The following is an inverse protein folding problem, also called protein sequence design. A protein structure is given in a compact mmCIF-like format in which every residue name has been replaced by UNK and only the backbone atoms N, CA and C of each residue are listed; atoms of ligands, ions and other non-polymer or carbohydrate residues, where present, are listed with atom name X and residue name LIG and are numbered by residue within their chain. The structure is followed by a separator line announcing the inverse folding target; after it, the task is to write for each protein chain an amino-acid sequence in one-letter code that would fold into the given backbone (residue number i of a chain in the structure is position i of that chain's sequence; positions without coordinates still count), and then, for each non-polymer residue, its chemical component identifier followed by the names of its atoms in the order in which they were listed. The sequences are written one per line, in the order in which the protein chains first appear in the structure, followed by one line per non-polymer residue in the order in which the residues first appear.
data_IF_370331508278
#
_entry.id   IF_370331508278
#
_cell.length_a   1.000
_cell.length_b   1.000
_cell.length_c   1.000
_cell.angle_alpha   90.00
_cell.angle_beta   90.00
_cell.angle_gamma   90.00
#
_symmetry.space_group_name_H-M   'P 1'
#
loop_
_entity.id
_entity.type
_entity.pdbx_description
1 polymer ?
#
# COMPACT_ATOMS: atom_id res chain seq x y z
N UNK A 1 5.32 -26.79 -6.22
CA UNK A 1 4.13 -26.65 -5.58
C UNK A 1 4.47 -25.33 -4.73
N UNK A 2 3.57 -24.29 -4.93
CA UNK A 2 3.27 -23.32 -3.75
C UNK A 2 2.42 -23.47 -3.18
N UNK A 3 2.86 -23.77 -1.75
CA UNK A 3 2.06 -24.07 -0.85
C UNK A 3 1.45 -22.62 -0.11
N UNK A 4 -0.05 -22.66 -1.28
CA UNK A 4 0.02 -20.70 -1.19
C UNK A 4 -0.73 -21.03 0.85
N UNK A 5 0.37 -20.68 1.71
CA UNK A 5 -0.37 -20.18 3.08
C UNK A 5 -1.58 -19.72 3.22
N UNK A 6 -2.53 -20.63 3.52
CA UNK A 6 -3.75 -20.77 3.79
C UNK A 6 -4.16 -19.48 5.27
N UNK A 7 -3.43 -18.67 4.60
CA UNK A 7 -3.83 -17.06 6.12
C UNK A 7 -4.34 -16.46 5.60
N UNK A 8 -6.10 -16.81 6.09
CA UNK A 8 -6.87 -15.84 5.58
C UNK A 8 -6.51 -14.31 5.86
N UNK A 9 -6.91 -13.62 5.20
CA UNK A 9 -6.69 -11.82 5.41
C UNK A 9 -6.14 -11.57 6.65
N UNK A 10 -7.09 -11.86 7.83
CA UNK A 10 -7.06 -11.37 9.28
C UNK A 10 -5.49 -11.79 9.75
N UNK A 11 -4.76 -12.56 9.02
CA UNK A 11 -3.43 -13.38 9.63
C UNK A 11 -2.65 -12.91 9.29
N UNK A 12 -2.48 -12.14 7.55
CA UNK A 12 -1.50 -11.40 7.36
C UNK A 12 -1.51 -9.63 7.67
N UNK A 13 -2.13 -9.33 8.21
CA UNK A 13 -2.52 -7.93 9.08
C UNK A 13 -1.44 -8.01 10.64
N UNK A 14 -2.01 -9.12 11.06
CA UNK A 14 -1.35 -9.21 12.40
C UNK A 14 0.04 -9.80 12.28
N UNK A 15 0.78 -10.74 11.09
CA UNK A 15 2.17 -10.15 10.88
C UNK A 15 2.65 -9.83 10.18
N UNK A 16 2.19 -8.74 9.27
CA UNK A 16 2.32 -7.29 8.55
C UNK A 16 3.05 -6.14 9.88
N UNK A 17 2.18 -6.04 10.78
CA UNK A 17 2.18 -5.43 12.35
C UNK A 17 3.40 -6.15 13.05
N UNK A 18 3.48 -7.32 13.17
CA UNK A 18 4.49 -7.69 14.06
C UNK A 18 6.00 -8.25 13.19
N UNK A 19 6.26 -7.60 11.72
CA UNK A 19 7.26 -7.79 11.38
C UNK A 19 7.59 -6.55 11.17
N UNK A 20 6.91 -5.22 11.14
CA UNK A 20 7.39 -3.50 11.15
C UNK A 20 7.65 -3.48 12.72
N UNK A 21 7.10 -4.00 13.75
CA UNK A 21 8.01 -3.86 14.67
C UNK A 21 9.04 -4.14 15.06
N UNK A 22 9.13 -5.66 14.42
CA UNK A 22 10.81 -6.62 14.75
C UNK A 22 11.04 -5.61 13.75
N UNK A 23 11.53 -5.00 12.99
CA UNK A 23 12.14 -4.67 12.03
C UNK A 23 12.80 -2.82 12.46
N UNK A 24 11.55 -2.19 12.95
CA UNK A 24 11.69 -1.29 14.46
C UNK A 24 12.90 -1.43 15.23
N UNK A 25 12.44 -2.48 15.85
CA UNK A 25 13.96 -3.06 16.83
C UNK A 25 15.07 -3.66 16.32
N UNK A 26 14.69 -3.66 15.43
CA UNK A 26 16.40 -4.25 14.68
C UNK A 26 16.73 -3.27 14.16
N UNK A 27 16.43 -2.39 13.35
CA UNK A 27 17.32 -1.48 12.76
C UNK A 27 16.24 0.37 12.55
N UNK A 28 16.80 0.18 14.31
CA UNK A 28 15.86 1.90 14.31
C UNK A 28 16.72 3.02 13.47
N UNK A 29 17.61 3.04 13.31
CA UNK A 29 18.02 3.61 11.99
C UNK A 29 17.64 3.88 10.08
N UNK A 30 16.81 3.03 10.31
CA UNK A 30 16.70 2.55 8.52
C UNK A 30 14.60 3.15 8.87
N UNK A 31 14.63 4.40 7.84
CA UNK A 31 12.76 4.54 7.61
C UNK A 31 12.25 2.99 7.22
N UNK A 32 11.52 3.20 7.73
CA UNK A 32 10.67 1.67 7.50
C UNK A 32 9.19 2.36 7.30
N UNK A 33 8.66 2.73 6.01
CA UNK A 33 7.27 2.67 5.97
C UNK A 33 6.23 1.89 5.89
N UNK A 34 5.19 2.15 7.36
CA UNK A 34 4.40 0.94 7.59
C UNK A 34 3.28 1.24 6.34
N UNK A 35 2.89 0.11 5.43
CA UNK A 35 2.00 -0.34 4.64
C UNK A 35 0.48 -0.53 5.59
N UNK A 36 -0.36 0.26 5.13
CA UNK A 36 -1.71 0.19 5.29
C UNK A 36 -1.89 -1.03 4.24
N UNK A 37 -2.59 -2.21 4.41
CA UNK A 37 -3.12 -3.46 3.17
C UNK A 37 -4.32 -2.46 3.07
N UNK A 38 -5.12 -2.35 1.65
CA UNK A 38 -5.81 -1.77 0.86
C UNK A 38 -6.66 -3.05 0.24
N UNK A 39 -7.69 -3.09 1.03
CA UNK A 39 -8.72 -4.60 0.40
C UNK A 39 -10.04 -4.38 0.31
N UNK A 40 -11.05 -3.54 1.06
CA UNK A 40 -12.34 -2.88 0.77
C UNK A 40 -12.40 -1.43 1.33
N UNK A 41 -13.66 -1.10 0.63
CA UNK A 41 -13.59 0.94 1.88
C UNK A 41 -13.36 0.35 3.48
N UNK A 42 -14.01 -0.52 3.75
CA UNK A 42 -14.16 -0.34 5.46
C UNK A 42 -13.10 -0.74 5.78
N UNK A 43 -11.78 -1.46 5.24
CA UNK A 43 -10.58 -2.28 5.62
C UNK A 43 -9.91 -1.28 6.04
N UNK A 44 -9.78 0.29 5.07
CA UNK A 44 -9.05 1.22 5.64
C UNK A 44 -8.95 1.78 7.05
N UNK A 45 -9.99 1.47 7.71
CA UNK A 45 -10.17 2.18 8.98
C UNK A 45 -9.55 0.86 10.04
N UNK A 46 -9.47 0.05 10.32
CA UNK A 46 -9.51 -1.51 10.71
C UNK A 46 -7.56 -1.36 11.22
N UNK A 47 -6.75 -0.93 10.22
CA UNK A 47 -5.26 -1.17 10.51
C UNK A 47 -5.21 0.45 11.34
N UNK A 48 -5.59 1.64 11.05
CA UNK A 48 -5.34 2.64 11.77
C UNK A 48 -5.74 2.60 13.37
N UNK A 49 -6.60 1.95 13.63
CA UNK A 49 -7.05 1.53 14.63
C UNK A 49 -6.46 0.31 15.74
N UNK A 50 -5.38 -0.55 14.41
CA UNK A 50 -4.44 -1.67 15.05
C UNK A 50 -3.63 -0.79 15.01
N UNK A 51 -2.85 0.24 14.58
CA UNK A 51 -1.28 0.74 14.94
C UNK A 51 -1.20 1.85 15.88
N UNK A 52 -2.65 2.96 16.46
CA UNK A 52 -2.70 3.59 17.12
C UNK A 52 -2.84 2.38 18.25
N UNK A 53 -3.81 1.40 18.34
CA UNK A 53 -3.69 0.45 19.90
C UNK A 53 -2.37 -0.25 19.63
N UNK A 54 -1.69 0.00 19.10
CA UNK A 54 -0.64 -0.58 19.13
C UNK A 54 0.65 0.08 19.42
N UNK A 55 0.37 1.59 19.81
CA UNK A 55 1.02 2.60 20.39
C UNK A 55 1.92 3.46 19.04
N UNK A 56 1.59 3.09 17.88
CA UNK A 56 2.46 3.68 16.57
C UNK A 56 1.56 4.76 16.14
N UNK A 57 2.04 6.08 16.38
CA UNK A 57 1.48 7.48 15.66
C UNK A 57 1.19 7.47 14.50
N UNK A 58 0.65 6.71 13.44
CA UNK A 58 0.86 7.16 12.12
C UNK A 58 0.57 8.87 11.05
N UNK A 59 0.55 9.15 11.99
CA UNK A 59 0.56 10.86 11.91
C UNK A 59 2.39 11.70 12.03
N UNK A 60 3.08 10.69 13.36
CA UNK A 60 4.66 11.19 13.51
C UNK A 60 5.49 10.31 12.32
N UNK A 61 4.69 9.51 11.98
CA UNK A 61 5.62 8.58 10.44
C UNK A 61 6.13 9.83 9.15
N UNK A 62 7.40 9.50 8.95
CA UNK A 62 7.58 10.31 7.85
C UNK A 62 6.93 9.73 6.65
N UNK A 63 6.52 8.94 6.22
CA UNK A 63 5.17 8.40 5.37
C UNK A 63 4.71 7.03 5.81
N UNK A 64 3.55 7.24 5.35
CA UNK A 64 2.21 6.01 5.51
C UNK A 64 1.90 5.13 4.12
N UNK A 65 2.50 3.71 4.10
CA UNK A 65 1.83 3.33 2.71
C UNK A 65 0.57 2.92 2.77
N UNK A 66 -0.12 3.27 1.51
CA UNK A 66 -1.02 2.22 0.93
C UNK A 66 -0.64 1.47 -0.25
N UNK A 67 -1.05 0.07 -0.16
CA UNK A 67 -1.00 -1.15 -0.92
C UNK A 67 -2.38 -0.99 -1.74
N UNK A 68 -2.03 -0.36 -2.75
CA UNK A 68 -3.48 -0.15 -3.83
C UNK A 68 -3.66 -2.10 -4.52
N UNK A 69 -3.99 -2.72 -4.07
CA UNK A 69 -4.35 -4.10 -4.29
C UNK A 69 -5.74 -3.96 -5.20
N UNK A 70 -6.31 -2.96 -5.08
CA UNK A 70 -8.03 -2.15 -5.58
C UNK A 70 -8.22 -3.20 -7.25
N UNK A 71 -9.11 -3.71 -7.35
CA UNK A 71 -9.36 -4.14 -8.88
C UNK A 71 -9.73 -2.86 -9.85
N UNK A 72 -9.28 -2.67 -10.75
CA UNK A 72 -9.41 -2.29 -12.06
C UNK A 72 -10.45 -0.53 -11.96
N UNK A 73 -11.67 -1.11 -11.09
CA UNK A 73 -13.12 0.11 -11.60
C UNK A 73 -13.81 -1.16 -10.81
N UNK A 74 -15.06 -0.35 -9.92
CA UNK A 74 -14.35 1.46 -9.78
C UNK A 74 -13.53 1.83 -8.74
N UNK A 75 -12.89 2.57 -8.90
CA UNK A 75 -11.77 3.74 -8.17
C UNK A 75 -12.39 4.27 -7.03
N UNK A 76 -13.86 4.72 -7.58
CA UNK A 76 -14.90 5.78 -7.16
C UNK A 76 -14.82 5.55 -5.32
N UNK A 77 -15.22 4.03 -4.71
CA UNK A 77 -15.28 3.55 -3.15
C UNK A 77 -14.00 3.89 -2.71
N UNK A 78 -12.89 4.11 -3.40
CA UNK A 78 -11.59 4.01 -2.64
C UNK A 78 -10.85 5.53 -2.48
N UNK A 79 -11.62 6.60 -3.02
CA UNK A 79 -11.16 8.16 -2.83
C UNK A 79 -11.65 8.71 -1.08
N UNK A 80 -12.40 7.92 -1.25
CA UNK A 80 -12.89 8.22 0.26
C UNK A 80 -12.43 8.48 1.72
N UNK A 81 -11.93 6.72 1.78
CA UNK A 81 -10.91 6.45 2.88
C UNK A 81 -9.62 7.49 2.48
N UNK A 82 -9.31 7.23 1.57
CA UNK A 82 -7.70 8.50 0.98
C UNK A 82 -7.66 9.71 1.63
N UNK A 83 -8.99 10.16 1.16
CA UNK A 83 -9.52 11.54 1.75
C UNK A 83 -9.13 11.88 3.09
N UNK A 84 -9.93 11.18 3.75
CA UNK A 84 -9.89 11.44 5.20
C UNK A 84 -8.43 10.65 5.99
N UNK A 85 -7.91 9.95 5.33
CA UNK A 85 -6.25 9.79 5.53
C UNK A 85 -5.74 10.89 5.60
N UNK A 86 -6.15 11.64 4.49
CA UNK A 86 -5.11 12.90 4.15
C UNK A 86 -5.32 14.00 5.31
N UNK A 87 -6.84 13.91 5.60
CA UNK A 87 -7.20 15.30 6.25
C UNK A 87 -6.80 14.60 7.60
N UNK A 88 -6.51 13.75 8.28
CA UNK A 88 -6.53 13.38 9.45
C UNK A 88 -4.41 13.23 9.17
N UNK A 89 -3.86 14.43 7.97
CA UNK A 89 -2.59 14.74 8.25
C UNK A 89 -1.58 13.44 7.70
N UNK A 90 -1.94 12.27 7.27
CA UNK A 90 -1.13 11.28 7.17
C UNK A 90 -0.42 11.81 5.57
N UNK A 91 1.16 11.39 5.68
CA UNK A 91 1.80 11.63 4.22
C UNK A 91 1.73 10.20 3.66
N UNK A 92 0.55 10.10 2.57
CA UNK A 92 0.46 9.03 1.96
C UNK A 92 1.75 8.47 1.11
N UNK A 93 2.06 7.40 0.95
CA UNK A 93 3.12 6.74 0.03
C UNK A 93 2.00 6.13 -1.33
N UNK A 94 1.81 5.86 -2.57
CA UNK A 94 1.20 4.92 -3.05
C UNK A 94 2.17 4.03 -3.92
N UNK A 95 1.64 2.07 -2.93
CA UNK A 95 2.68 1.65 -3.60
C UNK A 95 1.85 0.99 -5.29
N UNK A 96 2.41 1.01 -6.51
CA UNK A 96 1.87 0.43 -7.81
C UNK A 96 0.52 1.22 -8.24
N UNK A 97 0.81 2.40 -7.90
CA UNK A 97 -0.85 2.78 -8.79
C UNK A 97 -1.07 3.00 -9.92
N UNK A 98 -2.15 2.57 -10.43
CA UNK A 98 -2.56 2.73 -11.99
C UNK A 98 -2.70 3.89 -12.52
N UNK A 99 -2.66 4.31 -13.28
CA UNK A 99 -2.60 5.62 -14.01
C UNK A 99 -3.80 6.37 -13.57
N UNK A 100 -5.13 5.69 -13.51
CA UNK A 100 -6.45 5.99 -13.55
C UNK A 100 -6.38 6.24 -12.01
N UNK A 101 -5.80 5.67 -11.20
CA UNK A 101 -6.45 6.00 -9.79
C UNK A 101 -4.99 6.94 -9.26
N UNK A 102 -4.11 7.27 -9.77
CA UNK A 102 -3.44 8.41 -9.59
C UNK A 102 -4.01 9.37 -10.14
N UNK A 103 -4.65 9.40 -11.11
CA UNK A 103 -5.59 11.15 -11.61
C UNK A 103 -6.42 11.52 -10.66
N UNK A 104 -7.21 10.26 -9.74
CA UNK A 104 -8.23 10.25 -8.91
C UNK A 104 -7.86 10.87 -7.85
N UNK A 105 -6.89 10.26 -7.35
CA UNK A 105 -6.10 10.42 -5.90
C UNK A 105 -4.76 11.28 -5.60
N UNK A 106 -4.04 11.69 -6.43
CA UNK A 106 -3.04 11.87 -6.78
C UNK A 106 -2.48 13.08 -5.90
N UNK A 107 -3.18 14.28 -5.64
CA UNK A 107 -2.95 15.26 -5.40
C UNK A 107 -3.12 14.96 -3.77
N UNK A 108 -3.90 14.07 -2.99
CA UNK A 108 -3.66 13.59 -1.56
C UNK A 108 -2.44 12.46 -1.17
N UNK A 109 -1.51 12.23 -2.16
CA UNK A 109 -0.32 11.61 -2.06
C UNK A 109 1.06 12.39 -1.93
N UNK A 110 1.56 12.22 -0.91
CA UNK A 110 2.73 12.77 -0.34
C UNK A 110 4.26 12.41 -1.72
N UNK A 111 3.75 10.99 -1.75
CA UNK A 111 4.66 10.51 -3.14
C UNK A 111 3.90 8.85 -3.93
N UNK A 112 4.27 8.37 -4.93
CA UNK A 112 3.51 7.67 -5.39
C UNK A 112 4.51 6.66 -6.35
N UNK A 113 4.23 5.30 -6.65
CA UNK A 113 5.03 4.43 -7.90
C UNK A 113 4.34 3.95 -8.49
N UNK A 114 4.60 3.67 -9.89
CA UNK A 114 4.21 2.59 -10.69
C UNK A 114 4.72 2.22 -11.74
N UNK A 115 4.27 1.02 -12.22
CA UNK A 115 4.91 0.22 -13.47
C UNK A 115 3.85 0.84 -14.44
N UNK A 116 2.89 1.03 -14.42
CA UNK A 116 1.97 1.07 -15.30
C UNK A 116 2.48 1.71 -17.20
N UNK A 117 3.74 2.69 -16.39
CA UNK A 117 3.88 3.43 -18.03
C UNK A 117 4.80 2.91 -19.16
N UNK A 118 5.72 1.81 -18.18
CA UNK A 118 6.91 0.92 -18.84
C UNK A 118 5.55 -0.26 -19.31
N UNK A 119 4.62 -0.78 -18.78
CA UNK A 119 3.85 -1.57 -19.00
C UNK A 119 3.01 -1.54 -20.29
N UNK A 120 3.07 0.09 -20.43
CA UNK A 120 1.92 0.27 -21.13
C UNK A 120 2.92 0.85 -22.49
N UNK A 121 4.41 1.08 -22.46
CA UNK A 121 4.93 1.75 -23.73
C UNK A 121 5.70 0.16 -24.19
N UNK A 122 5.72 -0.78 -23.08
CA UNK A 122 6.20 -2.63 -23.89
C UNK A 122 4.92 -2.93 -24.68
N UNK A 123 3.77 -2.58 -24.20
CA UNK A 123 2.96 -3.03 -25.29
C UNK A 123 2.91 -2.43 -26.62
N UNK A 124 2.66 -0.89 -26.86
CA UNK A 124 2.68 -0.31 -28.01
C UNK A 124 4.19 -0.71 -28.55
N UNK A 125 5.16 -1.39 -28.24
CA UNK A 125 6.63 -1.59 -28.81
C UNK A 125 6.61 -3.11 -29.05
N UNK A 126 5.17 -3.59 -29.07
CA UNK A 126 5.48 -5.29 -29.44
C UNK A 126 5.89 -5.95 -28.07
N UNK A 127 6.84 -5.18 -27.33
CA UNK A 127 7.68 -5.73 -26.27
C UNK A 127 7.21 -6.25 -24.95
N UNK A 128 7.73 -7.95 -25.22
CA UNK A 128 6.92 -8.85 -23.58
C UNK A 128 8.26 -7.94 -22.44
N UNK A 129 7.86 -8.03 -21.51
CA UNK A 129 8.74 -7.46 -19.91
C UNK A 129 9.01 -9.16 -19.86
N UNK A 130 10.72 -9.47 -19.95
CA UNK A 130 11.02 -10.37 -19.74
C UNK A 130 10.70 -10.71 -18.03
N UNK A 131 9.52 -11.66 -17.89
CA UNK A 131 9.51 -12.19 -16.38
C UNK A 131 10.81 -13.11 -16.38
N UNK A 132 11.38 -12.00 -15.89
CA UNK A 132 12.72 -12.90 -14.96
C UNK A 132 11.95 -13.96 -13.79
N UNK A 133 12.10 -14.77 -14.05
CA UNK A 133 12.21 -16.25 -12.82
C UNK A 133 12.55 -16.05 -11.35
N UNK A 134 12.55 -15.36 -10.71
CA UNK A 134 13.15 -15.30 -9.40
C UNK A 134 12.63 -16.85 -8.96
N UNK A 135 14.64 -17.59 -9.28
CA UNK A 135 14.51 -18.95 -8.40
C UNK A 135 14.31 -19.06 -7.15
#
# INVERSE_FOLDING_TARGET
MFVKTGGGGKSHWGQTRVNYLHFEDLAPEIVIISALPAFTNNDYYRPGDSYLAAGIDSTAEPRVGLGFGLPAEPYAPAQQPIGQLHDEGLKLQGFGLKTVAFQAVGSKLASADSLAWSYADFCKLGLRPVRTRQS
#
